data_IF_395883534276
#
_entry.id   IF_395883534276
#
_cell.length_a   1.000
_cell.length_b   1.000
_cell.length_c   1.000
_cell.angle_alpha   90.00
_cell.angle_beta   90.00
_cell.angle_gamma   90.00
#
_symmetry.space_group_name_H-M   'P 1'
#
loop_
_entity.id
_entity.type
_entity.pdbx_description
1 polymer ?
#
# COMPACT_ATOMS: atom_id res chain seq x y z
N UNK A 1 5.17 -2.00 -34.19
CA UNK A 1 4.44 -1.36 -32.98
C UNK A 1 3.35 -2.82 -32.67
N UNK A 2 3.76 -3.14 -31.36
CA UNK A 2 2.71 -4.37 -30.84
C UNK A 2 1.60 -4.00 -30.30
N UNK A 3 0.27 -4.72 -31.10
CA UNK A 3 -0.82 -3.90 -30.73
C UNK A 3 -1.01 -4.27 -28.89
N UNK A 4 -1.94 -3.68 -28.10
CA UNK A 4 -1.87 -3.70 -26.89
C UNK A 4 -2.89 -4.89 -26.37
N UNK A 5 -3.82 -5.39 -27.45
CA UNK A 5 -4.43 -6.48 -27.54
C UNK A 5 -3.61 -8.02 -27.31
N UNK A 6 -2.22 -7.69 -27.69
CA UNK A 6 -1.79 -9.58 -27.70
C UNK A 6 -1.01 -10.01 -26.77
N UNK A 7 -1.16 -8.77 -25.46
CA UNK A 7 0.00 -9.10 -24.88
C UNK A 7 -0.70 -10.42 -23.78
N UNK A 8 0.24 -11.60 -23.96
CA UNK A 8 -0.23 -12.86 -23.18
C UNK A 8 -0.79 -12.83 -22.05
N UNK A 9 -2.49 -13.14 -21.92
CA UNK A 9 -3.09 -12.82 -20.68
C UNK A 9 -2.63 -14.32 -19.82
N UNK A 10 -1.55 -14.61 -19.34
CA UNK A 10 -1.43 -15.62 -19.05
C UNK A 10 -1.76 -15.63 -17.60
N UNK A 11 -3.06 -16.90 -16.92
CA UNK A 11 -4.03 -16.63 -15.85
C UNK A 11 -2.79 -16.95 -14.50
N UNK A 12 -1.58 -16.94 -14.32
CA UNK A 12 -0.50 -17.26 -13.30
C UNK A 12 -0.52 -15.71 -13.27
N UNK A 13 -0.18 -14.96 -14.11
CA UNK A 13 0.42 -13.47 -13.94
C UNK A 13 -1.09 -12.51 -13.85
N UNK A 14 -2.13 -12.70 -14.12
CA UNK A 14 -3.16 -12.23 -13.22
C UNK A 14 -3.96 -12.52 -11.95
N UNK A 15 -3.83 -14.11 -11.64
CA UNK A 15 -3.73 -14.34 -10.44
C UNK A 15 -2.69 -14.03 -9.13
N UNK A 16 -1.23 -13.69 -9.49
CA UNK A 16 -0.33 -12.92 -8.86
C UNK A 16 -1.05 -11.65 -8.64
N UNK A 17 -1.37 -10.94 -9.98
CA UNK A 17 -1.85 -9.69 -9.76
C UNK A 17 -3.09 -9.02 -8.70
N UNK A 18 -3.69 -10.04 -8.92
CA UNK A 18 -4.87 -9.56 -8.04
C UNK A 18 -4.69 -10.13 -6.39
N UNK A 19 -3.58 -10.79 -5.99
CA UNK A 19 -2.64 -11.80 -4.91
C UNK A 19 -2.61 -10.66 -4.29
N UNK A 20 -1.32 -9.99 -5.07
CA UNK A 20 -0.66 -9.08 -4.49
C UNK A 20 -1.63 -7.75 -4.19
N UNK A 21 -3.28 -7.34 -4.91
CA UNK A 21 -3.93 -5.96 -4.49
C UNK A 21 -4.56 -6.07 -3.30
N UNK A 22 -4.36 -7.70 -2.97
CA UNK A 22 -5.08 -8.24 -1.49
C UNK A 22 -4.37 -7.87 -0.31
N UNK A 23 -2.84 -8.44 -0.84
CA UNK A 23 -2.18 -8.05 0.38
C UNK A 23 -1.54 -6.60 -0.09
N UNK A 24 -1.65 -5.70 -0.56
CA UNK A 24 -1.20 -4.83 -0.42
C UNK A 24 -2.90 -3.77 0.55
N UNK A 25 -4.20 -4.13 0.10
CA UNK A 25 -4.85 -3.77 0.80
C UNK A 25 -4.66 -4.22 2.19
N UNK A 26 -4.63 -5.41 2.90
CA UNK A 26 -4.49 -5.98 3.96
C UNK A 26 -3.45 -4.63 4.72
N UNK A 27 -1.95 -4.94 3.87
CA UNK A 27 -1.27 -4.30 4.82
C UNK A 27 -1.69 -2.76 4.92
N UNK A 28 -2.36 -2.08 3.84
CA UNK A 28 -2.47 -0.70 4.15
C UNK A 28 -3.20 -0.47 5.45
N UNK A 29 -4.58 -1.43 5.49
CA UNK A 29 -5.58 -1.28 6.58
C UNK A 29 -4.54 -1.88 8.33
N UNK A 30 -3.94 -2.75 8.41
CA UNK A 30 -3.06 -3.12 9.56
C UNK A 30 -2.35 -1.64 9.68
N UNK A 31 -1.67 -1.47 8.65
CA UNK A 31 -0.50 0.03 8.85
C UNK A 31 -1.37 1.10 9.50
N UNK A 32 -2.26 1.03 8.75
CA UNK A 32 -3.34 2.30 9.68
C UNK A 32 -3.88 1.85 10.91
N UNK A 33 -4.03 0.76 11.29
CA UNK A 33 -5.08 0.59 12.47
C UNK A 33 -3.56 0.51 12.98
N UNK A 34 -2.87 0.10 13.04
CA UNK A 34 -1.57 0.32 14.35
C UNK A 34 -0.95 1.84 14.46
N UNK A 35 -1.03 2.45 13.39
CA UNK A 35 -1.09 3.86 13.49
C UNK A 35 -1.63 4.59 13.87
N UNK A 36 -3.09 4.29 14.19
CA UNK A 36 -4.20 5.09 14.98
C UNK A 36 -3.30 4.72 16.22
N UNK A 37 -3.90 3.55 16.75
CA UNK A 37 -3.59 2.66 18.26
C UNK A 37 -1.87 3.47 18.85
N UNK A 38 -0.93 3.57 18.17
CA UNK A 38 0.21 4.51 18.17
C UNK A 38 0.47 5.84 18.75
N UNK A 39 -0.65 6.84 17.89
CA UNK A 39 -1.12 8.12 17.88
C UNK A 39 -1.09 8.83 18.93
N UNK A 40 0.20 8.93 19.98
CA UNK A 40 0.23 9.86 21.13
C UNK A 40 -0.48 11.11 20.89
N UNK A 41 -1.65 11.45 21.78
CA UNK A 41 -2.60 12.62 21.39
C UNK A 41 -1.81 13.86 22.33
N UNK A 42 -1.61 15.15 22.41
CA UNK A 42 -1.20 15.94 23.35
C UNK A 42 -2.19 15.75 24.40
N UNK A 43 -1.72 16.02 25.07
CA UNK A 43 -2.82 16.19 26.81
C UNK A 43 -3.65 18.00 26.59
N UNK A 44 -4.72 17.78 26.71
CA UNK A 44 -5.30 19.17 27.06
C UNK A 44 -4.41 19.93 27.95
N UNK A 45 -4.28 21.56 27.72
CA UNK A 45 -3.72 22.58 28.75
C UNK A 45 -4.74 23.45 28.86
N UNK A 46 -4.15 24.20 30.11
CA UNK A 46 -4.98 25.21 30.71
C UNK A 46 -5.44 25.98 29.52
N UNK A 47 -5.67 26.02 28.50
CA UNK A 47 -5.69 26.98 27.68
C UNK A 47 -7.40 26.10 26.92
N UNK A 48 -7.16 24.56 26.67
CA UNK A 48 -8.36 23.86 26.79
C UNK A 48 -7.92 22.56 25.35
N UNK A 49 -8.96 22.08 24.54
CA UNK A 49 -8.01 21.09 24.24
C UNK A 49 -6.99 21.37 22.80
N UNK A 50 -5.84 20.51 22.79
CA UNK A 50 -4.83 21.51 21.69
C UNK A 50 -5.46 20.39 20.52
N UNK A 51 -5.27 21.38 19.09
CA UNK A 51 -5.78 20.67 17.88
C UNK A 51 -5.21 19.48 17.57
N UNK A 52 -4.66 18.17 18.20
CA UNK A 52 -3.88 17.08 18.38
C UNK A 52 -4.89 15.78 17.69
N UNK A 53 -6.24 16.34 17.42
CA UNK A 53 -6.93 15.21 16.77
C UNK A 53 -6.90 14.96 15.45
N UNK A 54 -6.44 15.68 14.78
CA UNK A 54 -6.15 15.92 13.24
C UNK A 54 -4.70 14.80 12.88
N UNK A 55 -4.20 14.70 13.88
CA UNK A 55 -2.80 13.55 14.03
C UNK A 55 -3.29 11.93 13.90
N UNK A 56 -4.30 12.15 14.30
CA UNK A 56 -5.16 10.68 14.34
C UNK A 56 -5.50 10.26 13.45
N UNK A 57 -6.06 11.15 12.63
CA UNK A 57 -6.70 11.14 10.75
C UNK A 57 -4.92 10.37 10.13
N UNK A 58 -4.37 11.86 9.81
CA UNK A 58 -3.47 12.42 9.03
C UNK A 58 -2.40 10.92 9.21
N UNK A 59 -2.21 10.29 10.50
CA UNK A 59 -0.87 9.66 10.80
C UNK A 59 -1.36 8.01 10.05
N UNK A 60 -2.24 7.86 10.09
CA UNK A 60 -2.93 6.01 9.87
C UNK A 60 -3.28 6.32 8.28
N UNK A 61 -3.12 7.82 7.98
CA UNK A 61 -3.33 7.41 6.23
C UNK A 61 -2.06 7.67 5.75
N UNK A 62 -1.37 8.21 6.45
CA UNK A 62 0.02 7.91 5.34
C UNK A 62 1.02 6.97 6.04
N UNK A 63 0.67 6.29 6.95
CA UNK A 63 1.02 4.19 6.85
C UNK A 63 0.45 3.47 6.04
N UNK A 64 -0.98 3.83 5.90
CA UNK A 64 -1.81 2.79 5.02
C UNK A 64 -1.57 2.98 4.02
N UNK A 65 -0.92 4.33 3.17
CA UNK A 65 -0.71 4.56 1.78
C UNK A 65 0.82 3.69 1.65
N UNK A 66 1.76 4.32 2.77
CA UNK A 66 2.74 4.09 2.47
C UNK A 66 2.84 2.45 2.76
N UNK A 67 2.46 1.74 3.27
CA UNK A 67 2.34 0.14 3.16
C UNK A 67 1.78 -0.11 1.90
N UNK A 68 0.70 0.37 1.44
CA UNK A 68 0.26 -0.28 -0.16
C UNK A 68 0.96 -0.06 -0.88
N UNK A 69 1.71 1.04 -1.07
CA UNK A 69 2.67 1.50 -2.14
C UNK A 69 3.91 0.54 -2.00
N UNK A 70 4.32 0.32 -0.84
CA UNK A 70 5.95 -0.79 -0.47
C UNK A 70 5.36 -1.73 -0.97
N UNK A 71 3.81 -2.48 -0.90
CA UNK A 71 3.61 -4.07 -1.60
C UNK A 71 3.48 -4.06 -2.78
N UNK A 72 2.65 -2.76 -3.55
CA UNK A 72 2.70 -2.73 -5.21
C UNK A 72 4.21 -2.44 -5.61
N UNK A 73 4.86 -2.13 -4.92
CA UNK A 73 6.76 -1.76 -5.32
C UNK A 73 7.30 -3.03 -5.62
N UNK A 74 7.04 -4.11 -4.12
CA UNK A 74 7.87 -4.85 -4.12
C UNK A 74 7.01 -6.59 -5.15
N UNK A 75 5.82 -6.02 -5.39
CA UNK A 75 5.29 -7.10 -6.08
C UNK A 75 5.80 -6.72 -7.74
N UNK A 76 5.58 -5.03 -8.01
CA UNK A 76 6.18 -4.89 -9.37
C UNK A 76 7.44 -5.22 -9.55
N UNK A 77 8.56 -5.70 -8.73
CA UNK A 77 9.95 -5.95 -8.91
C UNK A 77 10.08 -7.45 -9.13
N UNK A 78 9.08 -8.28 -8.50
CA UNK A 78 8.83 -9.91 -8.31
C UNK A 78 8.29 -9.69 -9.75
N UNK A 79 6.98 -9.04 -10.04
CA UNK A 79 6.31 -9.25 -11.61
C UNK A 79 7.12 -9.00 -12.44
N UNK A 80 8.40 -8.60 -12.44
CA UNK A 80 9.20 -8.06 -13.63
C UNK A 80 10.73 -9.09 -13.86
N UNK A 81 11.00 -9.68 -12.52
CA UNK A 81 11.61 -10.83 -12.69
C UNK A 81 11.09 -12.31 -12.57
N UNK A 82 10.19 -13.06 -12.78
CA UNK A 82 9.70 -13.63 -12.88
C UNK A 82 8.67 -13.67 -14.56
N UNK A 83 8.43 -12.37 -15.50
CA UNK A 83 7.75 -12.19 -16.29
C UNK A 83 8.10 -11.48 -17.10
N UNK A 84 9.37 -11.35 -17.03
CA UNK A 84 10.59 -10.10 -18.25
C UNK A 84 11.16 -11.49 -18.60
N UNK A 85 10.62 -11.27 -20.31
CA UNK A 85 11.13 -12.18 -21.01
C UNK A 85 12.90 -11.84 -21.09
N UNK A 86 13.78 -12.66 -21.21
CA UNK A 86 15.06 -12.52 -21.07
C UNK A 86 14.93 -12.08 -22.92
N UNK A 87 15.24 -10.86 -23.08
CA UNK A 87 15.69 -10.81 -24.45
C UNK A 87 16.98 -11.35 -24.84
N UNK A 88 16.94 -12.26 -26.20
CA UNK A 88 17.98 -12.75 -26.56
C UNK A 88 19.38 -11.94 -26.85
#
# INVERSE_FOLDING_TARGET
>A
MAYPKSLPKNATRRGFDVLALLAATVAAFQAALLAYDGVELPAADQFGPKSGAIWQQVVPALYGYGAFVAVLVLALIIRQMVWKKRAP
#
